data_IF_378254904670
#
_entry.id   IF_378254904670
#
_cell.length_a   1.000
_cell.length_b   1.000
_cell.length_c   1.000
_cell.angle_alpha   90.00
_cell.angle_beta   90.00
_cell.angle_gamma   90.00
#
_symmetry.space_group_name_H-M   'P 1'
#
loop_
_entity.id
_entity.type
_entity.pdbx_description
1 polymer ?
#
# COMPACT_ATOMS: atom_id res chain seq x y z
N UNK A 1 2.23 -5.06 -6.85
CA UNK A 1 1.64 -3.69 -6.56
C UNK A 1 1.53 -3.00 -7.92
N UNK A 2 2.80 -2.92 -8.24
CA UNK A 2 2.71 -1.71 -9.46
C UNK A 2 1.26 -2.44 -10.69
N UNK A 3 1.98 -3.47 -10.91
CA UNK A 3 1.27 -4.20 -12.35
C UNK A 3 0.00 -3.95 -12.01
N UNK A 4 -0.59 -4.56 -10.70
CA UNK A 4 -2.14 -5.14 -10.29
C UNK A 4 -2.97 -4.10 -9.72
N UNK A 5 -2.06 -2.90 -8.99
CA UNK A 5 -3.10 -2.32 -8.33
C UNK A 5 -2.61 -0.81 -8.70
N UNK A 6 -1.78 -0.67 -9.59
CA UNK A 6 -1.94 0.57 -10.14
C UNK A 6 -1.89 0.82 -11.93
N UNK A 7 -1.47 -0.27 -12.71
CA UNK A 7 -1.22 0.22 -13.94
C UNK A 7 -2.52 -0.84 -14.64
N UNK A 8 -3.56 -1.70 -13.77
CA UNK A 8 -4.47 -2.60 -14.08
C UNK A 8 -6.07 -1.41 -13.52
N UNK A 9 -6.33 -1.05 -14.27
CA UNK A 9 -7.95 -0.28 -14.39
C UNK A 9 -8.51 -0.76 -14.84
N UNK A 10 -10.28 -1.18 -14.39
CA UNK A 10 -11.15 -2.03 -14.67
C UNK A 10 -12.18 -0.47 -15.22
N UNK A 11 -11.78 -0.56 -16.70
CA UNK A 11 -12.85 0.22 -17.15
C UNK A 11 -14.52 0.06 -17.01
N UNK A 12 -14.81 -0.81 -16.44
CA UNK A 12 -16.42 -1.17 -16.17
C UNK A 12 -17.13 -0.79 -14.46
N UNK A 13 -15.91 -0.54 -13.52
CA UNK A 13 -15.93 0.01 -12.39
C UNK A 13 -16.29 1.30 -12.12
N UNK A 14 -17.35 1.81 -11.56
CA UNK A 14 -17.60 3.12 -11.61
C UNK A 14 -16.99 3.66 -10.54
N UNK A 15 -15.84 3.61 -9.61
CA UNK A 15 -14.74 3.99 -8.90
C UNK A 15 -13.35 4.44 -9.80
N UNK A 16 -13.58 3.14 -10.68
CA UNK A 16 -11.86 2.55 -11.11
C UNK A 16 -11.83 2.82 -12.58
N UNK A 17 -12.58 3.27 -13.29
CA UNK A 17 -12.88 4.09 -14.51
C UNK A 17 -12.74 5.04 -15.13
N UNK A 18 -12.57 5.86 -13.96
CA UNK A 18 -11.54 7.04 -14.16
C UNK A 18 -11.19 7.43 -12.96
N UNK A 19 -9.38 7.51 -12.91
CA UNK A 19 -8.68 8.40 -11.76
C UNK A 19 -8.06 9.83 -11.78
N UNK A 20 -8.44 10.47 -11.30
CA UNK A 20 -8.18 11.65 -11.17
C UNK A 20 -6.76 11.58 -10.71
N UNK A 21 -5.98 12.54 -11.71
CA UNK A 21 -4.50 12.97 -11.06
C UNK A 21 -4.03 13.29 -9.66
N UNK A 22 -4.82 13.61 -8.84
CA UNK A 22 -4.23 13.15 -7.20
C UNK A 22 -4.48 11.87 -7.01
N UNK A 23 -5.51 11.33 -7.17
CA UNK A 23 -5.80 10.06 -6.88
C UNK A 23 -4.47 8.92 -7.15
N UNK A 24 -4.03 9.20 -8.48
CA UNK A 24 -3.06 8.78 -8.81
C UNK A 24 -1.68 8.59 -8.04
N UNK A 25 -1.50 10.15 -7.79
CA UNK A 25 -0.35 10.47 -7.36
C UNK A 25 -0.45 9.89 -6.01
N UNK A 26 -0.96 9.71 -5.36
CA UNK A 26 -1.63 9.26 -3.52
C UNK A 26 -1.15 7.96 -3.69
N UNK A 27 -1.80 7.05 -4.90
CA UNK A 27 -1.82 5.92 -4.73
C UNK A 27 -0.15 5.23 -5.04
N UNK A 28 0.36 5.99 -6.56
CA UNK A 28 1.63 5.52 -6.75
C UNK A 28 2.61 6.06 -5.66
N UNK A 29 2.43 7.25 -5.10
CA UNK A 29 2.96 7.76 -3.63
C UNK A 29 3.11 6.48 -2.69
N UNK A 30 1.90 5.68 -2.48
CA UNK A 30 1.88 4.86 -1.36
C UNK A 30 2.63 3.54 -1.56
N UNK A 31 2.25 2.92 -2.81
CA UNK A 31 3.11 1.33 -3.34
C UNK A 31 4.73 1.79 -3.47
N UNK A 32 4.89 3.15 -3.87
CA UNK A 32 6.83 3.34 -3.82
C UNK A 32 7.46 3.29 -2.17
N UNK A 33 6.35 4.10 -1.21
CA UNK A 33 6.79 3.98 0.03
C UNK A 33 6.46 2.63 0.75
N UNK A 34 5.08 1.58 0.54
CA UNK A 34 5.48 0.56 0.74
C UNK A 34 6.68 -0.53 0.43
N UNK A 35 7.42 -0.25 -0.37
CA UNK A 35 8.80 -0.95 -1.41
C UNK A 35 9.69 -0.52 -0.63
N UNK A 36 9.75 1.29 -0.42
CA UNK A 36 10.85 1.31 0.28
C UNK A 36 11.36 1.13 1.74
N UNK A 37 10.38 0.99 2.68
CA UNK A 37 9.71 0.82 3.93
C UNK A 37 10.09 -0.45 4.35
N UNK A 38 9.60 -1.73 3.33
CA UNK A 38 9.46 -3.21 3.73
C UNK A 38 11.21 -3.40 2.88
N UNK A 39 11.50 -2.66 1.99
CA UNK A 39 13.38 -2.81 1.69
C UNK A 39 13.94 -2.65 3.16
N UNK A 40 13.91 -1.84 3.47
CA UNK A 40 14.50 -1.18 4.73
C UNK A 40 14.55 -2.54 6.18
N UNK A 41 13.39 -2.90 6.29
CA UNK A 41 13.04 -3.72 6.98
C UNK A 41 13.53 -5.25 6.43
N UNK A 42 13.57 -5.65 5.80
CA UNK A 42 14.42 -7.00 4.57
C UNK A 42 15.89 -6.50 5.18
N UNK A 43 16.30 -5.62 4.93
CA UNK A 43 17.98 -5.45 5.29
C UNK A 43 17.94 -5.43 6.37
N UNK A 44 17.20 -5.15 7.06
CA UNK A 44 17.38 -5.05 8.73
C UNK A 44 17.08 -6.42 9.14
N UNK A 45 16.91 -7.53 8.39
CA UNK A 45 16.64 -9.04 8.38
C UNK A 45 15.14 -9.47 9.22
N UNK A 46 13.97 -8.79 8.67
CA UNK A 46 12.67 -9.41 8.97
C UNK A 46 12.73 -10.31 7.26
N UNK A 47 11.48 -11.30 7.79
CA UNK A 47 11.39 -12.30 7.25
C UNK A 47 10.45 -11.66 6.01
N UNK A 48 10.56 -12.12 4.18
CA UNK A 48 9.91 -12.00 4.08
C UNK A 48 8.83 -12.45 3.70
N UNK A 49 8.25 -13.75 4.49
CA UNK A 49 6.82 -14.51 4.65
C UNK A 49 5.93 -13.38 5.19
N UNK A 50 6.82 -12.69 6.06
CA UNK A 50 6.17 -11.86 7.08
C UNK A 50 5.67 -10.88 6.45
N UNK A 51 6.20 -9.78 5.71
CA UNK A 51 5.77 -8.89 4.75
C UNK A 51 4.98 -9.35 4.03
N UNK A 52 5.15 -10.11 3.28
CA UNK A 52 4.04 -10.96 2.34
C UNK A 52 2.93 -10.81 2.98
N UNK A 53 2.72 -11.21 4.62
CA UNK A 53 1.41 -11.55 4.65
C UNK A 53 0.94 -10.44 5.72
N UNK A 54 1.11 -9.11 5.17
CA UNK A 54 1.11 -7.79 6.12
C UNK A 54 -0.12 -7.55 5.46
N UNK A 55 -0.99 -7.32 6.57
CA UNK A 55 -2.97 -7.08 6.12
C UNK A 55 -2.88 -5.77 5.25
N UNK A 56 -1.50 -4.71 5.31
CA UNK A 56 -2.11 -3.27 4.46
C UNK A 56 -1.66 -4.05 2.85
N UNK A 57 -1.12 -4.57 2.56
CA UNK A 57 -0.80 -5.22 1.30
C UNK A 57 -2.50 -5.20 0.17
N UNK A 58 -3.71 -5.94 1.42
CA UNK A 58 -4.94 -5.67 0.79
C UNK A 58 -5.38 -4.47 0.63
N UNK A 59 -5.35 -3.38 1.53
CA UNK A 59 -5.63 -2.13 1.47
C UNK A 59 -4.91 -1.16 0.28
N UNK A 60 -3.59 -1.70 -0.20
CA UNK A 60 -3.18 -1.07 -0.94
C UNK A 60 -3.40 -1.44 -2.34
N UNK A 61 -3.81 -2.67 -2.37
CA UNK A 61 -4.85 -3.34 -3.83
C UNK A 61 -5.86 -2.91 -4.03
N UNK A 62 -6.37 -2.18 -2.93
CA UNK A 62 -7.67 -1.47 -3.31
C UNK A 62 -7.93 -0.22 -3.65
N UNK A 63 -6.84 0.71 -3.25
CA UNK A 63 -6.90 1.80 -3.28
C UNK A 63 -7.49 2.35 -4.42
N UNK A 64 -7.38 1.71 -5.55
CA UNK A 64 -8.48 2.11 -6.67
C UNK A 64 -9.67 1.78 -6.96
N UNK A 65 -10.01 1.29 -5.44
CA UNK A 65 -11.54 1.88 -5.52
C UNK A 65 -11.87 2.62 -4.39
N UNK A 66 -11.00 3.32 -4.05
CA UNK A 66 -11.50 4.72 -2.60
C UNK A 66 -12.00 5.85 -3.98
N UNK A 67 -13.19 6.48 -3.50
CA UNK A 67 -13.82 7.35 -4.00
C UNK A 67 -12.87 8.57 -4.14
N UNK A 68 -13.06 9.31 -5.05
CA UNK A 68 -12.03 10.59 -5.35
C UNK A 68 -12.18 11.80 -4.05
N UNK A 69 -13.50 11.64 -3.31
CA UNK A 69 -13.79 12.90 -1.86
C UNK A 69 -13.07 12.17 -0.88
N UNK A 70 -12.67 10.91 -0.63
CA UNK A 70 -12.20 10.17 0.11
C UNK A 70 -10.64 10.16 0.58
N UNK A 71 -9.85 10.84 -0.66
CA UNK A 71 -8.44 10.19 -0.57
C UNK A 71 -7.49 10.34 0.65
N UNK A 72 -7.93 11.05 1.82
CA UNK A 72 -7.48 10.83 2.95
C UNK A 72 -7.13 9.29 3.61
N UNK A 73 -8.64 8.77 3.26
CA UNK A 73 -8.09 7.10 3.40
C UNK A 73 -6.83 6.34 2.51
N UNK A 74 -6.37 7.04 1.54
CA UNK A 74 -5.38 6.51 0.82
C UNK A 74 -3.78 7.31 1.25
N UNK A 75 -3.90 8.49 2.21
CA UNK A 75 -2.67 8.50 3.04
C UNK A 75 -2.69 7.83 4.15
N UNK A 76 -3.92 8.00 5.09
CA UNK A 76 -3.82 6.53 6.09
C UNK A 76 -3.58 4.92 6.14
N UNK A 77 -3.34 4.51 4.58
CA UNK A 77 -2.59 3.42 4.54
C UNK A 77 -0.62 3.67 4.96
N UNK A 78 -0.27 4.89 4.60
CA UNK A 78 1.09 5.14 5.41
C UNK A 78 1.35 4.94 6.43
N UNK A 79 0.42 5.05 7.12
CA UNK A 79 0.36 4.80 8.69
C UNK A 79 0.39 3.23 9.11
N UNK A 80 -1.07 2.58 8.43
CA UNK A 80 -0.84 1.42 8.24
C UNK A 80 0.22 1.12 8.22
N UNK A 81 0.98 0.97 7.00
CA UNK A 81 2.32 0.68 7.09
C UNK A 81 3.16 0.49 7.83
N UNK A 82 3.52 1.67 8.63
CA UNK A 82 4.37 1.76 9.36
C UNK A 82 4.42 1.34 10.61
N UNK A 83 3.13 1.21 11.41
CA UNK A 83 2.65 0.31 11.92
C UNK A 83 2.80 -1.07 12.07
N UNK A 84 2.47 -1.72 10.89
CA UNK A 84 2.42 -3.27 10.99
C UNK A 84 4.28 -3.56 10.34
N UNK A 85 4.90 -2.75 10.05
CA UNK A 85 6.33 -3.04 9.83
C UNK A 85 6.62 -2.88 11.00
N UNK A 86 6.65 -2.19 12.18
CA UNK A 86 7.09 -1.48 13.28
C UNK A 86 6.70 -3.24 14.30
N UNK A 87 5.64 -3.57 13.96
CA UNK A 87 5.27 -4.47 14.72
C UNK A 87 6.18 -5.50 14.24
N UNK A 88 6.45 -6.10 13.23
CA UNK A 88 6.97 -7.21 12.67
C UNK A 88 8.71 -7.11 13.32
N UNK A 89 9.17 -5.68 13.48
CA UNK A 89 10.24 -5.71 13.72
C UNK A 89 10.47 -5.68 15.48
N UNK A 90 9.56 -5.48 16.51
CA UNK A 90 9.42 -6.06 17.64
C UNK A 90 9.12 -7.62 18.01
N UNK A 91 8.59 -8.31 17.13
CA UNK A 91 8.78 -9.57 16.99
C UNK A 91 9.92 -10.22 16.80
N UNK A 92 10.68 -9.60 15.93
CA UNK A 92 11.96 -10.18 16.35
C UNK A 92 12.99 -9.77 17.30
N UNK A 93 13.00 -8.85 17.89
CA UNK A 93 13.70 -8.48 18.89
C UNK A 93 13.26 -9.14 20.40
N UNK A 94 12.55 -10.16 20.15
CA UNK A 94 11.46 -10.97 21.67
C UNK A 94 12.39 -12.29 21.47
#
# INVERSE_FOLDING_TARGET
MIREDFLHQNAFHDVDTYTPIEKQYKMLKTIIYFYNRASDFLNAGVNIEDIENMQVREKIARMKYVESNKLEIIDDIAVDIDTELQNLRSALEQ
#
